data_IF_420578309217
#
_entry.id   IF_420578309217
#
_cell.length_a   1.000
_cell.length_b   1.000
_cell.length_c   1.000
_cell.angle_alpha   90.00
_cell.angle_beta   90.00
_cell.angle_gamma   90.00
#
_symmetry.space_group_name_H-M   'P 1'
#
loop_
_entity.id
_entity.type
_entity.pdbx_description
1 polymer ?
#
# COMPACT_ATOMS: atom_id res chain seq x y z
N UNK A 1 11.65 22.46 12.82
CA UNK A 1 10.93 21.24 13.41
C UNK A 1 9.75 21.49 13.92
N UNK A 2 8.88 21.06 13.56
CA UNK A 2 7.44 21.95 13.92
C UNK A 2 6.77 20.74 14.89
N UNK A 3 5.74 21.43 15.79
CA UNK A 3 5.39 20.69 17.04
C UNK A 3 4.41 19.47 17.01
N UNK A 4 3.61 19.45 15.72
CA UNK A 4 2.72 18.48 15.14
C UNK A 4 2.95 17.70 14.30
N UNK A 5 4.26 16.89 13.95
CA UNK A 5 4.71 15.64 13.15
C UNK A 5 3.96 14.42 13.44
N UNK A 6 3.88 14.40 14.75
CA UNK A 6 3.57 12.79 15.06
C UNK A 6 1.69 12.31 15.03
N UNK A 7 1.07 13.61 15.63
CA UNK A 7 -0.77 13.91 15.49
C UNK A 7 -0.60 13.56 14.08
N UNK A 8 -0.20 14.49 13.06
CA UNK A 8 -0.30 14.30 11.21
C UNK A 8 -0.02 12.86 10.94
N UNK A 9 1.13 12.12 11.45
CA UNK A 9 1.49 11.14 10.96
C UNK A 9 0.58 9.81 11.42
N UNK A 10 0.18 10.09 12.58
CA UNK A 10 -1.02 9.51 12.84
C UNK A 10 -2.81 9.28 12.20
N UNK A 11 -2.98 10.89 12.24
CA UNK A 11 -3.80 10.93 10.89
C UNK A 11 -3.77 10.50 9.76
N UNK A 12 -2.83 10.54 9.02
CA UNK A 12 -2.55 10.32 7.08
C UNK A 12 -2.25 8.79 7.68
N UNK A 13 -2.11 7.76 8.57
CA UNK A 13 -1.50 6.82 8.60
C UNK A 13 -3.65 5.91 8.88
N UNK A 14 -4.16 6.06 9.47
CA UNK A 14 -5.87 6.50 9.34
C UNK A 14 -6.13 6.05 8.35
N UNK A 15 -6.29 7.33 7.50
CA UNK A 15 -6.73 7.77 6.63
C UNK A 15 -6.31 6.83 5.77
N UNK A 16 -4.81 6.14 5.63
CA UNK A 16 -4.38 5.70 4.44
C UNK A 16 -5.13 3.83 4.83
N UNK A 17 -5.49 3.59 6.12
CA UNK A 17 -6.33 2.48 6.22
C UNK A 17 -7.67 2.56 5.81
N UNK A 18 -8.40 3.56 6.24
CA UNK A 18 -9.69 3.84 6.02
C UNK A 18 -9.76 4.02 4.41
N UNK A 19 -9.02 4.48 3.41
CA UNK A 19 -9.29 4.18 1.94
C UNK A 19 -8.75 3.03 1.44
N UNK A 20 -7.69 2.20 2.44
CA UNK A 20 -7.51 1.17 1.75
C UNK A 20 -8.82 -0.13 2.03
N UNK A 21 -9.90 0.51 3.08
CA UNK A 21 -10.74 -0.35 3.52
C UNK A 21 -11.74 -0.38 2.36
N UNK A 22 -11.98 1.11 1.91
CA UNK A 22 -12.93 2.08 1.47
C UNK A 22 -12.69 1.50 -0.12
N UNK A 23 -11.56 0.83 -0.62
CA UNK A 23 -11.19 0.37 -2.01
C UNK A 23 -11.21 -0.81 -2.45
N UNK A 24 -11.97 -2.00 -1.00
CA UNK A 24 -11.87 -3.26 -0.89
C UNK A 24 -13.17 -4.03 -1.86
N UNK A 25 -12.83 -5.19 -2.36
CA UNK A 25 -13.92 -5.34 -3.60
C UNK A 25 -15.79 -5.91 -2.37
N UNK A 26 -16.46 -6.26 -3.32
CA UNK A 26 -17.69 -6.31 -2.49
C UNK A 26 -19.02 -5.15 -1.97
N UNK A 27 -18.16 -4.06 -1.31
CA UNK A 27 -18.50 -3.00 -0.96
C UNK A 27 -17.77 -1.63 -1.22
N UNK A 28 -16.47 -2.09 -1.66
CA UNK A 28 -15.67 -0.45 -1.57
C UNK A 28 -15.72 -0.17 -2.97
N UNK A 29 -15.27 1.10 -3.05
CA UNK A 29 -15.15 1.72 -4.26
C UNK A 29 -13.93 1.61 -4.77
N UNK A 30 -13.25 0.78 -6.09
CA UNK A 30 -11.53 -0.20 -5.79
C UNK A 30 -10.94 1.12 -6.72
N UNK A 31 -11.51 2.01 -7.16
CA UNK A 31 -10.36 3.20 -7.79
C UNK A 31 -9.91 4.32 -6.46
N UNK A 32 -10.35 3.84 -5.62
CA UNK A 32 -9.62 4.98 -4.44
C UNK A 32 -8.26 3.89 -3.97
N UNK A 33 -8.17 2.98 -4.27
CA UNK A 33 -6.59 1.67 -4.21
C UNK A 33 -5.66 3.26 -4.45
N UNK A 34 -5.67 3.80 -5.50
CA UNK A 34 -4.76 4.31 -6.52
C UNK A 34 -4.39 5.49 -5.88
N UNK A 35 -5.41 6.05 -4.65
CA UNK A 35 -4.63 6.99 -3.39
C UNK A 35 -4.18 6.37 -2.39
N UNK A 36 -4.66 5.13 -2.23
CA UNK A 36 -4.64 4.87 -0.73
C UNK A 36 -3.59 4.61 -0.05
N UNK A 37 -2.49 4.06 -0.78
CA UNK A 37 -1.20 4.51 -0.11
C UNK A 37 -0.55 6.11 0.12
N UNK A 38 -1.13 7.09 -0.52
CA UNK A 38 -0.50 7.75 -1.05
C UNK A 38 -0.18 8.99 0.86
N UNK A 39 -1.18 9.00 1.84
CA UNK A 39 -1.11 9.39 2.82
C UNK A 39 0.21 8.72 3.87
N UNK A 40 0.11 7.18 2.98
CA UNK A 40 1.44 6.94 4.21
C UNK A 40 2.62 6.80 3.64
N UNK A 41 2.62 7.12 2.30
CA UNK A 41 3.89 7.70 1.99
C UNK A 41 4.08 9.22 2.95
N UNK A 42 3.53 9.89 2.55
CA UNK A 42 3.34 11.22 3.56
C UNK A 42 4.04 10.36 4.65
N UNK A 43 3.62 9.88 5.43
CA UNK A 43 4.09 9.62 6.57
C UNK A 43 5.36 9.17 6.31
N UNK A 44 6.17 8.30 6.00
CA UNK A 44 6.96 7.72 5.53
C UNK A 44 8.33 9.02 5.52
N UNK A 45 7.89 9.72 4.32
CA UNK A 45 8.73 11.26 4.40
C UNK A 45 8.92 12.08 5.61
N UNK A 46 8.20 11.73 6.72
CA UNK A 46 8.50 12.54 7.75
C UNK A 46 8.91 11.88 8.63
N UNK A 47 9.01 10.29 8.67
CA UNK A 47 9.55 9.63 9.42
C UNK A 47 10.70 8.71 8.90
N UNK A 48 11.07 9.12 7.83
CA UNK A 48 12.60 8.64 6.81
C UNK A 48 13.88 8.23 8.00
N UNK A 49 13.87 9.53 9.01
CA UNK A 49 15.59 9.29 9.65
C UNK A 49 14.98 8.10 10.52
N UNK A 50 13.69 8.03 11.29
CA UNK A 50 13.50 7.00 12.42
C UNK A 50 12.48 5.96 12.03
N UNK A 51 13.15 4.96 11.13
CA UNK A 51 12.62 3.56 10.59
C UNK A 51 11.77 3.04 11.85
N UNK A 52 12.12 3.10 13.14
CA UNK A 52 11.19 2.12 14.00
C UNK A 52 9.99 2.98 14.40
N UNK A 53 9.89 4.44 14.41
CA UNK A 53 8.45 5.07 14.31
C UNK A 53 7.65 4.64 12.46
N UNK A 54 8.33 4.54 11.79
CA UNK A 54 7.58 4.09 10.41
C UNK A 54 6.96 3.23 10.58
N UNK A 55 7.62 2.31 11.25
CA UNK A 55 7.39 0.91 11.34
C UNK A 55 5.75 0.80 11.72
N UNK A 56 5.58 1.35 13.30
CA UNK A 56 4.80 1.35 14.03
C UNK A 56 3.56 1.89 13.10
N UNK A 57 3.55 2.54 12.38
CA UNK A 57 2.69 3.66 11.76
C UNK A 57 1.96 2.55 10.31
N UNK A 58 3.09 2.43 9.57
CA UNK A 58 2.99 1.31 9.22
C UNK A 58 2.06 0.04 9.56
N UNK A 59 2.45 -0.46 10.14
CA UNK A 59 1.85 -1.63 11.54
C UNK A 59 0.47 -1.46 11.67
N UNK A 60 -0.29 0.40 12.35
CA UNK A 60 -0.95 0.18 12.32
C UNK A 60 -2.27 0.45 11.52
N UNK A 61 -1.68 1.13 10.40
CA UNK A 61 -1.77 0.84 8.88
C UNK A 61 -2.83 -0.19 8.51
N UNK A 62 -1.71 -1.19 8.57
CA UNK A 62 -2.22 -2.20 7.82
C UNK A 62 -2.91 -3.74 8.40
N UNK A 63 -2.75 -3.16 10.32
CA UNK A 63 -3.52 -3.93 11.08
C UNK A 63 -5.10 -3.53 10.82
N UNK A 64 -5.46 -2.22 10.79
CA UNK A 64 -6.43 -1.71 10.60
C UNK A 64 -7.29 -1.92 9.51
N UNK A 65 -6.56 -2.07 8.65
CA UNK A 65 -6.92 -2.66 7.23
C UNK A 65 -7.42 -4.06 7.20
N UNK A 66 -6.48 -4.87 7.89
CA UNK A 66 -6.47 -6.30 8.28
C UNK A 66 -7.70 -6.63 8.91
N UNK A 67 -7.59 -6.11 9.38
CA UNK A 67 -8.81 -6.64 10.57
C UNK A 67 -10.01 -5.75 10.18
N UNK A 68 -10.09 -4.84 9.86
CA UNK A 68 -11.60 -4.06 9.32
C UNK A 68 -12.36 -5.19 7.57
N UNK A 69 -11.23 -5.57 7.27
CA UNK A 69 -11.54 -6.66 5.92
C UNK A 69 -11.44 -8.08 6.10
N UNK A 70 -11.26 -8.37 7.10
CA UNK A 70 -10.85 -9.68 7.43
C UNK A 70 -11.62 -10.35 8.82
N UNK A 71 -12.42 -9.33 9.46
CA UNK A 71 -13.12 -9.59 10.58
C UNK A 71 -13.78 -10.58 10.41
N UNK A 72 -14.47 -11.09 9.54
CA UNK A 72 -15.43 -12.05 9.46
C UNK A 72 -14.66 -13.61 9.34
N UNK A 73 -13.39 -14.18 9.31
CA UNK A 73 -12.83 -14.83 10.01
C UNK A 73 -13.04 -15.25 11.49
N UNK A 74 -13.36 -14.07 12.10
CA UNK A 74 -13.73 -14.82 13.79
C UNK A 74 -14.92 -14.76 13.90
N UNK A 75 -15.75 -15.09 13.04
CA UNK A 75 -17.29 -16.13 12.84
C UNK A 75 -16.64 -17.23 12.75
N UNK A 76 -15.74 -17.76 12.04
CA UNK A 76 -15.25 -19.37 12.36
C UNK A 76 -14.49 -19.56 13.58
N UNK A 77 -13.15 -18.64 13.87
CA UNK A 77 -12.65 -18.86 14.95
C UNK A 77 -12.26 -17.82 15.10
N UNK A 78 -12.32 -17.34 16.63
CA UNK A 78 -11.87 -15.81 17.12
C UNK A 78 -10.32 -15.77 16.91
N UNK A 79 -9.77 -16.36 17.43
CA UNK A 79 -8.23 -17.17 17.96
C UNK A 79 -7.47 -16.76 16.64
N UNK A 80 -7.81 -17.88 15.34
CA UNK A 80 -7.59 -17.66 13.92
C UNK A 80 -7.77 -16.29 13.39
N UNK A 81 -8.77 -15.72 13.21
CA UNK A 81 -8.75 -14.28 12.82
C UNK A 81 -8.40 -13.39 13.57
N UNK A 82 -7.96 -13.03 14.53
CA UNK A 82 -7.14 -12.34 15.06
C UNK A 82 -5.39 -12.67 14.46
N UNK A 83 -5.56 -13.72 14.65
CA UNK A 83 -3.89 -14.05 14.90
C UNK A 83 -3.25 -13.81 13.17
N UNK A 84 -4.06 -14.23 12.26
CA UNK A 84 -4.10 -14.32 10.82
C UNK A 84 -4.23 -13.04 10.51
N UNK A 85 -4.88 -11.73 11.23
CA UNK A 85 -4.43 -10.25 10.52
C UNK A 85 -4.23 -10.10 11.54
N UNK A 86 -3.08 -9.72 12.23
CA UNK A 86 -2.19 -9.82 12.99
C UNK A 86 -1.01 -10.22 12.05
N UNK A 87 -0.53 -11.22 11.89
CA UNK A 87 0.63 -11.98 11.16
C UNK A 87 0.49 -11.46 9.97
N UNK A 88 -0.07 -11.58 9.26
CA UNK A 88 -0.10 -10.54 7.21
C UNK A 88 -0.41 -9.01 7.75
N UNK A 89 -0.83 -8.51 8.38
CA UNK A 89 -0.44 -7.10 8.76
C UNK A 89 0.95 -7.37 9.41
N UNK A 90 1.65 -7.75 10.28
CA UNK A 90 3.25 -7.54 10.31
C UNK A 90 3.99 -7.73 9.73
N UNK A 91 3.63 -8.90 8.46
CA UNK A 91 4.45 -9.28 7.15
C UNK A 91 4.26 -8.12 5.99
N UNK A 92 2.91 -7.68 5.85
CA UNK A 92 2.77 -6.42 5.39
C UNK A 92 3.71 -4.83 5.56
N UNK A 93 3.93 -4.70 6.58
CA UNK A 93 4.40 -3.30 7.31
C UNK A 93 5.58 -4.21 7.38
N UNK A 94 6.62 -5.15 7.65
CA UNK A 94 8.03 -5.43 7.53
C UNK A 94 8.66 -5.21 6.35
N UNK A 95 7.79 -5.68 5.04
CA UNK A 95 8.20 -5.25 3.36
C UNK A 95 8.20 -3.56 3.82
N UNK A 96 7.29 -3.25 3.85
CA UNK A 96 7.63 -1.30 4.12
C UNK A 96 8.48 -0.84 4.78
N UNK A 97 8.76 -1.63 5.99
CA UNK A 97 10.04 -1.53 6.92
C UNK A 97 11.27 -1.32 6.17
N UNK A 98 11.51 -2.58 5.77
CA UNK A 98 12.51 -2.57 4.66
C UNK A 98 13.15 -2.05 3.26
N UNK A 99 11.84 -1.37 2.81
CA UNK A 99 11.75 -0.24 1.92
C UNK A 99 12.16 0.70 2.59
N UNK A 100 11.52 1.58 3.97
CA UNK A 100 11.80 2.37 4.44
C UNK A 100 13.49 2.46 5.00
N UNK A 101 14.10 1.77 5.18
CA UNK A 101 15.33 1.36 5.73
C UNK A 101 16.32 1.06 4.37
N UNK A 102 16.20 0.60 3.11
CA UNK A 102 16.62 0.90 1.74
C UNK A 102 16.67 2.28 1.54
N UNK A 103 15.40 3.08 1.32
CA UNK A 103 15.52 4.32 1.55
C UNK A 103 16.22 5.05 2.09
N UNK A 104 16.43 5.27 3.31
CA UNK A 104 17.53 6.11 3.97
C UNK A 104 18.59 5.58 4.01
N UNK A 105 18.71 5.17 3.39
CA UNK A 105 20.40 4.40 3.00
C UNK A 105 20.70 5.04 1.40
N UNK A 106 19.50 4.89 0.51
CA UNK A 106 20.37 5.87 -0.69
C UNK A 106 19.42 7.02 -0.93
N UNK A 107 18.77 7.36 -0.46
CA UNK A 107 17.93 8.58 -0.41
C UNK A 107 17.98 8.68 -1.29
N UNK A 108 17.44 8.15 -2.87
CA UNK A 108 17.30 8.67 -3.91
C UNK A 108 16.07 8.42 -4.62
N UNK A 109 15.23 8.70 -5.50
CA UNK A 109 14.08 9.46 -5.92
C UNK A 109 13.87 7.82 -6.81
N UNK A 110 14.75 7.35 -7.21
CA UNK A 110 14.59 5.45 -7.76
C UNK A 110 14.15 4.94 -6.66
N UNK A 111 14.78 4.93 -5.48
CA UNK A 111 14.59 4.04 -4.52
C UNK A 111 13.05 3.87 -4.02
N UNK A 112 12.16 4.58 -4.64
CA UNK A 112 10.45 5.04 -4.30
C UNK A 112 10.08 3.65 -5.34
N UNK A 113 10.79 2.85 -6.03
CA UNK A 113 10.75 1.97 -7.24
C UNK A 113 10.74 0.78 -6.61
N UNK A 114 11.86 0.67 -5.83
CA UNK A 114 12.22 -0.62 -4.89
C UNK A 114 10.82 -1.07 -4.37
N UNK A 115 10.17 -0.20 -4.24
CA UNK A 115 8.44 -0.75 -3.41
C UNK A 115 7.88 -1.62 -4.25
N UNK A 116 7.35 -1.51 -5.43
CA UNK A 116 6.46 -2.32 -6.15
C UNK A 116 7.23 -3.77 -6.18
N UNK A 117 9.08 -3.22 -6.15
CA UNK A 117 9.60 -5.10 -6.33
C UNK A 117 9.55 -5.41 -4.79
N UNK A 118 9.49 -5.37 -4.10
CA UNK A 118 9.88 -5.93 -2.44
C UNK A 118 8.12 -6.40 -2.23
N UNK A 119 7.14 -5.47 -2.50
CA UNK A 119 5.81 -6.06 -2.37
C UNK A 119 5.26 -6.71 -3.28
N UNK A 120 6.04 -7.28 -4.26
CA UNK A 120 5.74 -8.19 -5.30
C UNK A 120 6.26 -9.39 -4.97
N UNK A 121 7.65 -9.56 -4.61
CA UNK A 121 8.04 -10.43 -4.07
C UNK A 121 7.79 -11.23 -2.94
N UNK A 122 7.01 -9.99 -2.03
CA UNK A 122 6.35 -10.72 -0.75
C UNK A 122 5.20 -11.69 -1.26
N UNK A 123 3.83 -11.10 -2.27
CA UNK A 123 2.53 -11.28 -2.60
C UNK A 123 2.81 -12.85 -3.51
N UNK A 124 4.09 -12.74 -3.84
CA UNK A 124 4.31 -13.97 -4.65
C UNK A 124 4.68 -15.28 -3.37
N UNK A 125 5.86 -14.72 -2.06
CA UNK A 125 6.22 -15.79 -1.70
C UNK A 125 5.17 -16.36 -0.74
N UNK A 126 4.21 -14.84 -0.25
CA UNK A 126 2.86 -15.07 0.13
C UNK A 126 1.65 -16.48 -0.49
N UNK A 127 1.75 -16.22 -1.60
CA UNK A 127 1.02 -17.07 -2.37
C UNK A 127 1.54 -18.91 -2.66
N UNK A 128 3.10 -18.73 -2.31
CA UNK A 128 3.93 -19.93 -2.38
C UNK A 128 3.92 -20.65 -0.87
N UNK A 129 4.06 -19.97 0.10
CA UNK A 129 4.70 -20.61 1.38
C UNK A 129 3.14 -21.43 1.96
N UNK A 130 3.38 -22.33 2.93
CA UNK A 130 2.68 -23.50 3.51
C UNK A 130 1.41 -22.50 4.62
N UNK A 131 1.45 -21.61 4.72
CA UNK A 131 1.23 -21.06 5.39
C UNK A 131 -0.41 -20.12 4.26
N UNK A 132 -1.25 -20.91 4.10
CA UNK A 132 -2.16 -20.99 2.72
C UNK A 132 -3.34 -19.51 2.89
N UNK A 133 -2.87 -18.54 3.77
CA UNK A 133 -3.98 -17.46 4.05
C UNK A 133 -3.39 -16.24 2.93
N UNK A 134 -2.77 -15.90 1.71
CA UNK A 134 -3.17 -15.27 0.50
C UNK A 134 -3.95 -13.95 1.03
N UNK A 135 -4.04 -13.62 1.61
CA UNK A 135 -5.83 -12.69 1.99
C UNK A 135 -4.61 -11.07 1.62
N UNK A 136 -5.77 -10.25 0.73
CA UNK A 136 -5.25 -9.25 0.91
C UNK A 136 -4.15 -8.56 -0.37
N UNK A 137 -4.13 -9.59 -1.40
CA UNK A 137 -3.59 -9.53 -2.57
C UNK A 137 -3.97 -7.89 -3.75
N UNK A 138 -2.97 -7.11 -3.71
CA UNK A 138 -3.51 -5.88 -4.43
C UNK A 138 -4.50 -5.80 -5.72
N UNK A 139 -3.71 -6.72 -6.18
CA UNK A 139 -4.18 -6.68 -7.50
C UNK A 139 -5.66 -7.84 -7.51
N UNK A 140 -6.54 -8.07 -6.86
CA UNK A 140 -7.47 -8.74 -6.44
C UNK A 140 -8.94 -7.84 -6.31
N UNK A 141 -7.62 -6.30 -6.14
CA UNK A 141 -8.99 -5.62 -5.35
C UNK A 141 -10.17 -4.85 -6.46
N UNK A 142 -9.52 -5.25 -7.55
CA UNK A 142 -10.58 -4.98 -9.17
C UNK A 142 -11.12 -6.29 -9.12
N UNK A 143 -11.80 -6.73 -8.34
CA UNK A 143 -12.08 -8.23 -8.78
C UNK A 143 -13.77 -7.96 -9.29
N UNK A 144 -14.16 -7.06 -8.83
CA UNK A 144 -15.95 -6.50 -9.18
C UNK A 144 -15.77 -5.21 -10.55
N UNK A 145 -14.38 -5.23 -11.00
CA UNK A 145 -14.24 -4.51 -11.96
C UNK A 145 -13.90 -5.41 -13.75
N UNK A 146 -14.38 -6.40 -13.65
CA UNK A 146 -14.15 -7.14 -14.29
C UNK A 146 -13.41 -6.44 -16.02
N UNK A 147 -13.99 -5.59 -16.80
CA UNK A 147 -13.42 -4.75 -17.87
C UNK A 147 -12.26 -4.34 -18.08
N UNK A 148 -12.34 -3.55 -16.41
CA UNK A 148 -10.77 -3.09 -16.41
C UNK A 148 -9.21 -3.66 -16.16
N UNK A 149 -9.68 -5.64 -15.73
CA UNK A 149 -8.53 -6.30 -15.49
C UNK A 149 -8.56 -6.78 -16.92
N UNK A 150 -8.93 -6.77 -17.95
CA UNK A 150 -8.95 -8.06 -19.30
C UNK A 150 -7.34 -8.50 -19.52
N UNK A 151 -6.34 -7.39 -19.40
CA UNK A 151 -5.12 -7.83 -19.79
C UNK A 151 -4.42 -8.59 -18.28
N UNK A 152 -5.29 -8.98 -17.41
CA UNK A 152 -4.18 -9.86 -16.32
C UNK A 152 -4.26 -11.32 -17.29
N UNK A 153 -4.84 -11.19 -18.38
CA UNK A 153 -4.43 -12.54 -18.96
C UNK A 153 -2.99 -12.82 -19.32
N UNK A 154 -2.32 -11.84 -19.41
CA UNK A 154 -0.99 -11.65 -19.66
C UNK A 154 -0.06 -11.69 -18.71
N UNK A 155 -0.31 -10.75 -17.16
CA UNK A 155 0.73 -10.77 -16.45
C UNK A 155 0.15 -11.34 -15.27
N UNK A 156 -1.41 -12.13 -15.52
CA UNK A 156 -2.18 -12.59 -13.72
C UNK A 156 -1.97 -10.89 -12.90
N UNK A 157 -2.80 -11.09 -11.59
CA UNK A 157 -3.59 -10.06 -10.97
C UNK A 157 -1.96 -9.74 -10.18
N UNK A 158 -0.96 -10.44 -10.54
CA UNK A 158 0.51 -9.22 -9.66
C UNK A 158 0.67 -8.25 -10.64
N UNK A 159 0.26 -8.27 -11.37
CA UNK A 159 0.39 -6.71 -12.53
C UNK A 159 -0.40 -6.00 -11.98
N UNK A 160 -2.01 -6.18 -11.43
CA UNK A 160 -2.65 -5.37 -10.99
C UNK A 160 -1.59 -4.83 -9.69
N UNK A 161 -1.11 -5.58 -8.65
CA UNK A 161 -0.17 -4.89 -7.90
C UNK A 161 0.55 -4.15 -7.67
N UNK A 162 1.35 -4.46 -8.95
CA UNK A 162 2.15 -3.45 -9.66
C UNK A 162 1.83 -1.97 -10.09
N UNK A 163 0.52 -2.00 -10.78
CA UNK A 163 -0.30 -0.69 -10.92
C UNK A 163 -0.54 -0.19 -10.01
N UNK A 164 -1.05 -0.83 -8.84
CA UNK A 164 -1.48 0.23 -8.29
C UNK A 164 -0.58 0.90 -7.15
N UNK A 165 1.09 -0.03 -7.15
CA UNK A 165 1.69 0.73 -6.20
C UNK A 165 2.17 1.92 -7.47
N UNK A 166 2.47 1.51 -8.51
CA UNK A 166 2.90 2.82 -9.55
C UNK A 166 2.23 3.78 -9.59
N UNK A 167 0.69 3.38 -9.61
CA UNK A 167 -0.13 4.48 -9.64
C UNK A 167 0.03 5.56 -8.10
N UNK A 168 0.31 4.98 -6.87
CA UNK A 168 0.18 5.52 -5.67
C UNK A 168 1.99 6.45 -5.46
N UNK A 169 2.78 5.68 -6.12
CA UNK A 169 4.10 6.78 -5.98
C UNK A 169 3.72 7.90 -6.95
N UNK A 170 3.21 7.74 -8.13
CA UNK A 170 3.47 8.86 -9.24
C UNK A 170 2.55 10.07 -8.60
N UNK A 171 1.34 9.56 -8.08
CA UNK A 171 0.55 10.54 -7.20
C UNK A 171 1.20 11.19 -5.79
N UNK A 172 1.70 10.44 -5.34
CA UNK A 172 2.95 10.83 -4.22
C UNK A 172 3.72 11.60 -5.00
N UNK A 173 4.41 11.49 -6.09
CA UNK A 173 5.23 12.49 -6.77
C UNK A 173 4.44 13.48 -6.96
N UNK A 174 3.34 13.77 -7.38
CA UNK A 174 2.87 14.81 -8.17
C UNK A 174 2.51 15.62 -6.62
N UNK A 175 1.85 15.28 -5.64
CA UNK A 175 1.76 16.01 -4.60
C UNK A 175 2.90 16.32 -3.91
N UNK A 176 4.20 15.93 -4.11
CA UNK A 176 5.17 16.44 -3.43
C UNK A 176 6.16 17.15 -4.62
N UNK A 177 5.79 17.34 -4.96
CA UNK A 177 6.80 18.32 -6.09
C UNK A 177 6.31 19.94 -6.08
N UNK A 178 7.60 20.34 -5.42
CA UNK A 178 7.88 22.01 -5.54
C UNK A 178 7.18 22.16 -6.67
N UNK A 179 6.69 23.48 -6.67
CA UNK A 179 5.87 24.63 -7.63
C UNK A 179 7.35 25.26 -8.74
N UNK A 180 8.62 24.85 -8.26
CA UNK A 180 9.70 24.85 -9.50
C UNK A 180 10.10 23.65 -10.50
N UNK A 181 9.80 22.05 -10.15
CA UNK A 181 9.95 21.29 -10.75
C UNK A 181 8.15 20.84 -11.91
N UNK A 182 8.69 20.86 -13.33
CA UNK A 182 7.71 20.80 -13.47
C UNK A 182 6.62 19.40 -13.78
N UNK A 183 5.35 19.81 -13.10
CA UNK A 183 4.44 19.03 -13.03
C UNK A 183 3.76 17.70 -14.00
N UNK A 184 3.90 18.81 -15.77
CA UNK A 184 3.25 18.05 -16.95
C UNK A 184 4.06 16.56 -16.60
N UNK A 185 5.30 16.39 -16.42
CA UNK A 185 5.97 14.49 -16.56
C UNK A 185 5.35 13.98 -15.94
N UNK A 186 4.83 14.13 -14.71
CA UNK A 186 4.21 13.03 -13.90
C UNK A 186 2.54 13.26 -14.02
N UNK A 187 1.89 14.57 -14.17
CA UNK A 187 0.41 14.19 -14.40
C UNK A 187 0.28 13.06 -15.83
N UNK A 188 1.16 13.37 -16.52
CA UNK A 188 1.06 12.78 -18.05
C UNK A 188 0.90 11.18 -17.81
N UNK A 189 2.12 10.73 -16.95
CA UNK A 189 2.50 9.62 -16.68
C UNK A 189 0.97 9.03 -15.64
N UNK A 190 1.09 9.65 -14.72
CA UNK A 190 -0.26 9.03 -14.20
C UNK A 190 -1.41 9.19 -15.22
N UNK A 191 -1.97 9.71 -15.54
CA UNK A 191 -2.94 9.96 -16.30
C UNK A 191 -2.73 8.75 -17.61
N UNK A 192 -1.93 8.45 -17.84
CA UNK A 192 -1.76 7.13 -18.95
C UNK A 192 -1.86 6.08 -18.20
N UNK A 193 -1.75 5.74 -17.11
CA UNK A 193 -1.73 4.78 -16.21
C UNK A 193 -3.00 4.34 -15.79
N UNK A 194 -4.18 5.59 -15.65
CA UNK A 194 -5.26 5.39 -15.08
C UNK A 194 -6.46 5.19 -16.15
N UNK A 195 -5.84 4.98 -17.24
CA UNK A 195 -6.38 4.53 -18.66
C UNK A 195 -5.54 2.98 -18.78
N UNK A 196 -6.19 2.00 -18.13
CA UNK A 196 -5.32 0.66 -19.08
C UNK A 196 -5.79 0.60 -20.40
#
# INVERSE_FOLDING_TARGET
>A
MNVNTPNKALLYSVISALLLCAAWPVVGFAPLIFIAFVPLLIVHKYCVDNNKTFFWYAQLTMLLWNFIINYWVCYAEVTAGIFASIANALLMATVLNVFSWSYRKLRTEFTLWLLPALWISFEHLHLHWDITWPWLTLGNVFSEYVPLIQWYEFTGHLGGSWWVWAVNILVYKLLSTTATSSPKKYTALTLTLLLP
#
